data_IF_131630372241
#
_entry.id   IF_131630372241
#
_cell.length_a   1.000
_cell.length_b   1.000
_cell.length_c   1.000
_cell.angle_alpha   90.00
_cell.angle_beta   90.00
_cell.angle_gamma   90.00
#
_symmetry.space_group_name_H-M   'P 1'
#
loop_
_entity.id
_entity.type
_entity.pdbx_description
1 polymer ?
#
# COMPACT_ATOMS: atom_id res chain seq x y z
N UNK A 1 4.69 15.20 -8.52
CA UNK A 1 3.03 15.72 -8.77
C UNK A 1 2.47 13.89 -8.69
N UNK A 2 1.91 13.62 -10.07
CA UNK A 2 1.71 12.21 -9.61
C UNK A 2 1.91 11.26 -8.68
N UNK A 3 3.37 10.91 -8.42
CA UNK A 3 3.40 9.90 -7.17
C UNK A 3 3.47 10.27 -5.89
N UNK A 4 3.50 11.46 -5.91
CA UNK A 4 3.77 12.07 -3.53
C UNK A 4 2.03 11.50 -3.46
N UNK A 5 1.54 12.51 -4.30
CA UNK A 5 0.06 12.10 -4.00
C UNK A 5 -0.24 10.59 -3.97
N UNK A 6 0.22 9.77 -4.50
CA UNK A 6 -0.45 8.29 -4.21
C UNK A 6 0.28 7.68 -3.13
N UNK A 7 1.76 8.17 -2.60
CA UNK A 7 2.79 8.10 -1.33
C UNK A 7 2.55 8.51 -0.31
N UNK A 8 2.02 9.47 -0.20
CA UNK A 8 2.29 10.70 1.04
C UNK A 8 0.50 12.11 0.54
N UNK A 9 -0.50 11.81 -0.23
CA UNK A 9 -1.49 12.53 -0.11
C UNK A 9 -2.22 12.66 0.68
N UNK A 10 -3.23 11.94 1.36
CA UNK A 10 -3.71 11.23 2.36
C UNK A 10 -5.29 11.89 1.72
N UNK A 11 -6.28 11.61 2.44
CA UNK A 11 -7.96 11.70 1.80
C UNK A 11 -8.39 10.86 1.70
N UNK A 12 -8.03 9.90 1.16
CA UNK A 12 -8.37 8.83 -0.18
C UNK A 12 -9.60 8.02 0.98
N UNK A 13 -9.57 7.69 2.76
CA UNK A 13 -10.14 7.44 3.00
C UNK A 13 -10.77 4.93 2.75
N UNK A 14 -9.33 5.17 2.37
CA UNK A 14 -9.23 3.95 2.17
C UNK A 14 -8.86 3.05 3.21
N UNK A 15 -9.08 1.40 2.90
CA UNK A 15 -8.51 0.53 4.27
C UNK A 15 -7.08 0.05 3.83
N UNK A 16 -6.01 0.37 3.93
CA UNK A 16 -4.63 -0.45 4.20
C UNK A 16 -4.90 -1.54 5.47
N UNK A 17 -4.46 -2.78 4.96
CA UNK A 17 -4.58 -4.25 5.80
C UNK A 17 -3.54 -5.29 5.58
N UNK A 18 -3.16 -5.79 6.30
CA UNK A 18 -2.53 -7.14 6.35
C UNK A 18 -3.03 -8.72 5.73
N UNK A 19 -2.82 -9.40 4.96
CA UNK A 19 -3.24 -10.54 5.60
C UNK A 19 -2.67 -11.76 5.23
N UNK A 20 -2.43 -13.04 5.79
CA UNK A 20 -2.05 -14.16 5.18
C UNK A 20 -2.32 -14.67 4.03
N UNK A 21 -1.14 -14.81 3.22
CA UNK A 21 -1.14 -14.98 1.76
C UNK A 21 -1.91 -16.25 1.11
N UNK A 22 -2.30 -17.42 1.87
CA UNK A 22 -3.30 -18.41 1.99
C UNK A 22 -4.57 -17.92 1.69
N UNK A 23 -4.90 -16.81 2.40
CA UNK A 23 -6.73 -16.55 2.52
C UNK A 23 -6.56 -15.25 1.51
N UNK A 24 -5.65 -15.43 0.10
CA UNK A 24 -5.90 -14.34 -1.10
C UNK A 24 -7.33 -14.76 -1.81
N UNK A 25 -7.64 -15.94 -2.20
CA UNK A 25 -8.61 -16.13 -3.24
C UNK A 25 -10.56 -15.93 -1.94
N UNK A 26 -10.18 -16.15 -0.83
CA UNK A 26 -11.48 -15.68 0.32
C UNK A 26 -11.44 -13.87 0.63
N UNK A 27 -10.37 -12.58 0.45
CA UNK A 27 -10.17 -11.78 -0.04
C UNK A 27 -10.85 -11.23 -1.26
N UNK A 28 -10.00 -12.08 -2.28
CA UNK A 28 -11.00 -11.54 -3.66
C UNK A 28 -12.14 -11.84 -3.76
N UNK A 29 -12.50 -12.98 -2.98
CA UNK A 29 -14.25 -13.24 -3.53
C UNK A 29 -14.78 -12.42 -2.35
N UNK A 30 -14.42 -11.62 -1.60
CA UNK A 30 -14.76 -10.67 -0.51
C UNK A 30 -15.17 -9.13 -1.19
N UNK A 31 -14.00 -9.06 -1.93
CA UNK A 31 -13.68 -8.22 -3.01
C UNK A 31 -15.35 -7.53 -3.86
N UNK A 32 -14.94 -9.05 -4.62
CA UNK A 32 -16.28 -9.50 -5.98
C UNK A 32 -17.66 -9.05 -5.05
N UNK A 33 -17.55 -9.56 -4.03
CA UNK A 33 -19.33 -9.51 -3.75
C UNK A 33 -19.75 -8.03 -2.96
N UNK A 34 -18.93 -7.66 -2.76
CA UNK A 34 -18.99 -6.19 -1.78
C UNK A 34 -18.62 -5.03 -3.23
N UNK A 35 -18.70 -5.57 -4.25
CA UNK A 35 -17.91 -4.42 -5.39
C UNK A 35 -17.18 -3.42 -4.88
N UNK A 36 -15.76 -4.50 -4.29
CA UNK A 36 -15.17 -3.12 -4.08
C UNK A 36 -13.57 -3.69 -5.03
N UNK A 37 -12.76 -2.49 -5.82
CA UNK A 37 -11.59 -3.08 -6.47
C UNK A 37 -10.48 -2.97 -4.98
N UNK A 38 -10.28 -4.37 -4.82
CA UNK A 38 -9.08 -5.03 -4.10
C UNK A 38 -7.93 -4.87 -5.17
N UNK A 39 -6.25 -3.85 -4.47
CA UNK A 39 -5.40 -4.62 -4.68
C UNK A 39 -4.38 -4.75 -4.03
N UNK A 40 -3.67 -6.14 -4.55
CA UNK A 40 -2.20 -6.45 -3.58
C UNK A 40 -1.23 -5.33 -3.77
N UNK A 41 -0.52 -4.36 -3.03
CA UNK A 41 0.25 -3.53 -3.04
C UNK A 41 1.58 -3.89 -2.32
N UNK A 42 2.18 -5.24 -1.77
CA UNK A 42 3.22 -5.43 -1.43
C UNK A 42 3.20 -6.35 -0.35
N UNK A 43 3.64 -7.12 0.59
CA UNK A 43 3.93 -7.90 0.95
C UNK A 43 4.91 -7.49 2.73
N UNK A 44 4.41 -8.21 3.59
CA UNK A 44 5.50 -8.08 5.13
C UNK A 44 6.30 -9.28 5.41
N UNK A 45 7.48 -8.65 5.14
CA UNK A 45 8.67 -9.27 5.84
C UNK A 45 9.45 -8.62 7.04
N UNK A 46 10.93 -9.81 7.16
CA UNK A 46 11.35 -10.18 8.54
C UNK A 46 12.22 -8.44 8.59
N UNK A 47 11.93 -7.52 7.86
CA UNK A 47 12.76 -6.47 7.72
C UNK A 47 12.85 -5.43 8.66
N UNK A 48 13.03 -5.37 10.28
CA UNK A 48 12.94 -4.30 11.04
C UNK A 48 12.51 -3.58 11.22
N UNK A 49 11.08 -2.96 10.15
CA UNK A 49 10.83 -1.89 10.19
C UNK A 49 11.28 -1.04 8.98
N UNK A 50 12.00 -1.77 7.75
CA UNK A 50 12.47 -0.89 6.96
C UNK A 50 11.41 -0.91 5.75
N UNK A 51 10.78 0.35 5.29
CA UNK A 51 9.77 0.08 3.97
C UNK A 51 10.56 0.20 2.75
N UNK A 52 10.26 -0.64 2.14
CA UNK A 52 11.22 -0.43 0.39
C UNK A 52 10.11 -0.21 -0.49
N UNK A 53 10.13 0.66 -1.47
CA UNK A 53 9.20 0.53 -2.36
C UNK A 53 10.11 1.04 -3.20
N UNK A 54 9.22 0.20 -4.61
CA UNK A 54 10.13 -0.16 -5.76
C UNK A 54 9.49 -0.04 -6.94
N UNK A 55 10.21 0.30 -7.87
CA UNK A 55 9.10 0.75 -9.26
C UNK A 55 8.90 -0.21 -9.83
N UNK A 56 7.98 0.12 -11.20
CA UNK A 56 7.12 -0.68 -11.99
C UNK A 56 7.94 -2.03 -12.46
N UNK A 57 9.59 -1.64 -12.37
CA UNK A 57 11.24 -2.54 -13.37
C UNK A 57 11.45 -3.32 -11.84
N UNK A 58 10.51 -3.19 -10.35
CA UNK A 58 11.35 -3.95 -9.47
C UNK A 58 12.76 -2.91 -8.72
N UNK A 59 12.71 -1.94 -8.94
CA UNK A 59 14.12 -1.37 -8.39
C UNK A 59 13.81 -0.23 -7.36
N UNK A 60 14.53 -0.14 -6.33
CA UNK A 60 14.57 0.36 -5.14
C UNK A 60 14.07 1.82 -5.43
N UNK A 61 13.57 2.56 -4.66
CA UNK A 61 12.67 4.21 -4.83
C UNK A 61 13.08 5.00 -3.56
N UNK A 62 13.41 5.86 -3.42
CA UNK A 62 13.49 6.67 -2.53
C UNK A 62 12.41 7.48 -1.88
N UNK A 63 11.25 7.42 -1.00
CA UNK A 63 10.48 8.43 -0.97
C UNK A 63 10.90 10.10 -0.73
N UNK A 64 11.09 11.03 -1.37
CA UNK A 64 11.35 12.57 -0.44
C UNK A 64 10.29 13.33 0.36
N UNK A 65 9.10 12.89 0.63
CA UNK A 65 7.76 13.08 1.39
C UNK A 65 7.59 12.07 2.55
N UNK A 66 7.36 12.39 3.43
CA UNK A 66 6.77 11.72 4.34
C UNK A 66 5.18 12.27 4.25
N UNK A 67 4.34 11.44 4.84
CA UNK A 67 2.58 11.47 4.85
C UNK A 67 2.46 12.91 6.00
N UNK A 68 0.99 13.24 5.99
CA UNK A 68 0.97 14.63 6.92
C UNK A 68 1.50 14.73 8.02
N UNK A 69 2.14 15.63 8.45
CA UNK A 69 2.46 15.95 10.21
C UNK A 69 1.47 17.22 10.38
N UNK A 70 0.40 16.84 11.61
CA UNK A 70 -0.38 17.91 11.84
C UNK A 70 0.90 19.56 12.54
N UNK A 71 1.78 19.00 12.77
CA UNK A 71 2.89 19.94 13.34
C UNK A 71 4.18 20.50 13.01
N UNK A 72 4.38 20.05 11.69
CA UNK A 72 5.63 20.06 10.27
C UNK A 72 5.76 21.33 9.70
#
# INVERSE_FOLDING_TARGET
>A
MGRDCLLSGGDDYELCFTAAAARQDEILAIGRRLNLNLSRIGCINESNGALSLLDAAGRPMSMERTGYDHFA
#
